data_IF_567457470817
#
_entry.id   IF_567457470817
#
_cell.length_a   1.000
_cell.length_b   1.000
_cell.length_c   1.000
_cell.angle_alpha   90.00
_cell.angle_beta   90.00
_cell.angle_gamma   90.00
#
_symmetry.space_group_name_H-M   'P 1'
#
loop_
_entity.id
_entity.type
_entity.pdbx_description
1 polymer ?
#
# COMPACT_ATOMS: atom_id res chain seq x y z
N UNK A 1 0.45 33.36 31.80
CA UNK A 1 1.89 32.61 32.23
C UNK A 1 2.42 32.36 30.77
N UNK A 2 4.04 33.18 30.21
CA UNK A 2 3.91 33.21 29.21
C UNK A 2 5.36 31.37 28.99
N UNK A 3 4.81 30.84 27.92
CA UNK A 3 5.59 29.59 27.54
C UNK A 3 7.04 29.56 27.71
N UNK A 4 7.52 28.03 27.62
CA UNK A 4 7.84 27.79 26.36
C UNK A 4 8.65 26.46 26.23
N UNK A 5 8.76 25.66 25.12
CA UNK A 5 8.71 25.62 23.83
C UNK A 5 8.67 24.61 23.30
N UNK A 6 7.84 25.00 21.88
CA UNK A 6 8.13 24.07 20.86
C UNK A 6 9.60 23.68 20.64
N UNK A 7 9.60 22.71 20.31
CA UNK A 7 11.46 22.05 20.10
C UNK A 7 10.71 21.29 18.56
N UNK A 8 11.44 22.68 17.53
CA UNK A 8 11.22 22.20 15.92
C UNK A 8 12.75 21.06 16.21
N UNK A 9 12.39 20.49 16.32
CA UNK A 9 13.45 19.12 15.65
C UNK A 9 14.20 19.20 13.98
N UNK A 10 14.60 20.21 13.72
CA UNK A 10 14.83 20.34 11.77
C UNK A 10 15.74 18.95 11.66
N UNK A 11 15.19 18.01 11.61
CA UNK A 11 15.60 16.16 11.29
C UNK A 11 16.05 16.83 9.85
N UNK A 12 17.39 16.78 9.50
CA UNK A 12 17.78 16.56 7.84
C UNK A 12 17.43 15.76 7.19
N UNK A 13 16.37 15.78 6.32
CA UNK A 13 16.10 15.16 5.48
C UNK A 13 16.56 14.20 4.46
N UNK A 14 16.92 13.42 4.48
CA UNK A 14 17.81 12.32 3.29
C UNK A 14 16.86 12.17 1.65
N UNK A 15 17.47 12.34 1.13
CA UNK A 15 16.62 12.01 -0.40
C UNK A 15 15.62 11.16 -0.23
N UNK A 16 15.87 9.60 0.48
CA UNK A 16 15.49 9.10 0.60
C UNK A 16 13.78 9.04 1.40
N UNK A 17 13.87 10.20 2.31
CA UNK A 17 12.62 11.14 2.96
C UNK A 17 11.49 11.34 1.94
N UNK A 18 12.07 11.98 0.99
CA UNK A 18 11.22 12.27 -0.25
C UNK A 18 10.49 10.80 -0.71
N UNK A 19 10.89 9.95 -0.70
CA UNK A 19 9.73 8.83 -0.93
C UNK A 19 9.10 8.62 -0.40
N UNK A 20 9.05 8.97 1.78
CA UNK A 20 8.03 8.44 2.97
C UNK A 20 7.29 9.63 2.51
N UNK A 21 5.96 9.21 2.32
CA UNK A 21 4.60 9.71 1.89
C UNK A 21 4.78 10.63 3.44
N UNK A 22 4.66 11.84 3.45
CA UNK A 22 4.52 12.55 4.48
C UNK A 22 3.14 12.88 5.69
N UNK A 23 2.13 12.27 4.89
CA UNK A 23 1.06 12.11 4.97
C UNK A 23 0.23 10.80 4.92
N UNK A 24 0.21 10.24 5.92
CA UNK A 24 -1.00 8.66 5.98
C UNK A 24 -1.91 9.45 4.90
N UNK A 25 -2.04 8.40 3.79
CA UNK A 25 -3.43 9.05 3.10
C UNK A 25 -4.56 8.34 3.60
N UNK A 26 -6.17 9.43 3.57
CA UNK A 26 -6.47 9.11 4.35
C UNK A 26 -7.74 7.74 3.08
N UNK A 27 -8.22 6.96 4.28
CA UNK A 27 -8.68 5.84 4.18
C UNK A 27 -9.44 5.44 2.85
N UNK A 28 -9.79 5.07 1.98
CA UNK A 28 -10.71 3.89 0.98
C UNK A 28 -10.74 3.15 0.84
N UNK A 29 -11.31 2.21 0.50
CA UNK A 29 -11.56 0.74 0.34
C UNK A 29 -10.40 0.24 -0.50
N UNK A 30 -10.62 1.38 -2.03
CA UNK A 30 -9.33 0.97 -2.92
C UNK A 30 -7.70 1.51 -2.43
N UNK A 31 -7.89 2.02 -1.76
CA UNK A 31 -6.38 2.42 -0.85
C UNK A 31 -5.96 1.15 -0.27
N UNK A 32 -6.56 0.47 0.79
CA UNK A 32 -6.38 -0.38 1.52
C UNK A 32 -6.27 -1.91 1.13
N UNK A 33 -7.28 -2.05 -0.21
CA UNK A 33 -6.45 -3.08 -1.14
C UNK A 33 -5.48 -3.08 -1.67
N UNK A 34 -5.04 -1.90 -2.31
CA UNK A 34 -3.42 -1.64 -2.73
C UNK A 34 -2.36 -2.30 -1.61
N UNK A 35 -2.56 -1.90 -0.38
CA UNK A 35 -1.69 -2.20 0.31
C UNK A 35 -1.51 -2.79 0.82
N UNK A 36 -3.11 -3.79 0.94
CA UNK A 36 -2.65 -5.22 1.16
C UNK A 36 -1.88 -6.14 -0.34
N UNK A 37 -2.73 -5.90 -1.21
CA UNK A 37 -1.69 -6.54 -2.41
C UNK A 37 0.10 -6.07 -2.40
N UNK A 38 0.44 -4.62 -1.93
CA UNK A 38 1.80 -4.50 -1.73
C UNK A 38 2.55 -4.98 -0.65
N UNK A 39 1.39 -5.16 0.54
CA UNK A 39 2.16 -5.79 1.62
C UNK A 39 2.41 -7.13 1.42
N UNK A 40 1.62 -8.26 0.84
CA UNK A 40 1.75 -9.71 0.04
C UNK A 40 2.92 -9.87 -0.49
N UNK A 41 3.14 -9.25 -1.90
CA UNK A 41 4.07 -9.28 -2.28
C UNK A 41 5.28 -8.65 -1.97
N UNK A 42 5.82 -7.25 -1.20
CA UNK A 42 6.77 -7.65 -0.69
C UNK A 42 7.09 -7.88 0.44
N UNK A 43 6.35 -8.61 1.11
CA UNK A 43 6.63 -9.72 1.77
C UNK A 43 6.56 -10.75 1.98
N UNK A 44 6.64 -11.36 0.22
CA UNK A 44 6.75 -12.71 0.73
C UNK A 44 5.16 -13.40 1.11
N UNK A 45 4.05 -12.61 1.09
CA UNK A 45 2.87 -13.86 1.76
C UNK A 45 2.23 -14.45 1.12
N UNK A 46 2.14 -15.56 1.95
CA UNK A 46 0.87 -16.03 0.81
C UNK A 46 -0.88 -15.82 1.05
N UNK A 47 -1.03 -15.83 -0.41
CA UNK A 47 -2.52 -15.18 -0.79
C UNK A 47 -3.38 -15.31 -0.15
N UNK A 48 -3.40 -16.41 0.81
CA UNK A 48 -4.01 -17.14 2.01
C UNK A 48 -4.25 -16.57 3.23
N UNK A 49 -3.10 -15.62 3.47
CA UNK A 49 -2.85 -14.67 4.63
C UNK A 49 -4.39 -13.53 5.11
N UNK A 50 -4.96 -13.39 3.78
CA UNK A 50 -6.15 -12.15 4.45
C UNK A 50 -7.32 -12.90 4.33
N UNK A 51 -7.35 -14.44 4.33
CA UNK A 51 -8.19 -15.34 4.96
C UNK A 51 -8.50 -15.61 6.47
N UNK A 52 -6.97 -15.19 6.72
CA UNK A 52 -7.09 -14.90 8.36
C UNK A 52 -8.19 -14.75 9.10
N UNK A 53 -8.99 -15.51 9.93
CA UNK A 53 -9.94 -14.39 10.93
C UNK A 53 -9.37 -13.63 11.91
N UNK A 54 -8.37 -13.65 12.17
CA UNK A 54 -7.56 -12.61 13.40
C UNK A 54 -7.10 -11.76 12.35
N UNK A 55 -6.54 -11.57 11.20
CA UNK A 55 -6.20 -10.49 10.63
C UNK A 55 -7.37 -9.82 10.24
N UNK A 56 -8.42 -10.51 10.13
CA UNK A 56 -9.40 -9.33 9.23
C UNK A 56 -10.26 -8.96 10.83
N UNK A 57 -10.20 -9.35 11.55
CA UNK A 57 -11.04 -9.09 12.94
C UNK A 57 -9.55 -7.89 13.26
N UNK A 58 -8.55 -7.73 13.63
CA UNK A 58 -7.58 -7.09 13.29
C UNK A 58 -7.79 -5.72 12.33
N UNK A 59 -8.03 -5.84 11.44
CA UNK A 59 -8.53 -4.82 10.13
C UNK A 59 -9.46 -4.47 10.61
N UNK A 60 -10.66 -4.92 11.00
CA UNK A 60 -11.97 -4.48 11.52
C UNK A 60 -11.98 -3.91 13.13
N UNK A 61 -10.95 -4.13 14.14
CA UNK A 61 -10.40 -3.56 15.13
C UNK A 61 -10.05 -2.03 14.86
N UNK A 62 -9.15 -2.30 13.86
CA UNK A 62 -8.30 -0.63 13.45
C UNK A 62 -9.11 0.57 12.56
N UNK A 63 -9.99 -0.07 12.11
CA UNK A 63 -10.97 0.37 11.00
C UNK A 63 -12.04 0.07 10.90
N UNK A 64 -13.46 -0.04 11.66
CA UNK A 64 -14.94 -0.80 11.01
C UNK A 64 -15.40 -0.54 10.13
N UNK A 65 -15.06 0.48 8.85
CA UNK A 65 -15.64 0.34 7.90
C UNK A 65 -14.49 -0.97 6.47
N UNK A 66 -13.59 -0.96 7.01
CA UNK A 66 -12.88 -1.48 6.22
C UNK A 66 -13.44 -3.02 6.22
N UNK A 67 -13.58 -3.38 5.12
CA UNK A 67 -14.16 -4.55 4.23
C UNK A 67 -12.48 -5.38 3.79
N UNK A 68 -12.16 -6.58 4.75
CA UNK A 68 -11.28 -6.97 4.20
C UNK A 68 -11.41 -8.29 2.71
N UNK A 69 -10.81 -8.05 1.81
CA UNK A 69 -10.97 -8.68 0.94
C UNK A 69 -10.90 -9.86 0.81
N UNK A 70 -11.48 -10.86 0.14
CA UNK A 70 -11.33 -12.19 -0.46
C UNK A 70 -10.32 -12.53 -0.85
N UNK A 71 -10.12 -13.68 -0.95
CA UNK A 71 -8.66 -13.84 -1.46
C UNK A 71 -8.90 -14.26 -2.63
N UNK A 72 -9.92 -14.34 -3.01
CA UNK A 72 -10.36 -14.23 -5.07
C UNK A 72 -10.11 -12.75 -5.46
N UNK A 73 -10.48 -12.05 -4.76
CA UNK A 73 -10.67 -10.62 -5.06
C UNK A 73 -9.31 -10.06 -4.84
N UNK A 74 -8.49 -10.64 -4.48
CA UNK A 74 -7.00 -10.38 -3.92
C UNK A 74 -6.29 -11.19 -4.74
N UNK A 75 -6.29 -11.97 -4.99
CA UNK A 75 -5.89 -12.92 -6.04
C UNK A 75 -5.90 -12.27 -7.71
N UNK A 76 -7.56 -11.66 -8.14
CA UNK A 76 -7.93 -10.87 -9.46
C UNK A 76 -7.12 -9.71 -9.60
N UNK A 77 -7.08 -9.15 -7.94
CA UNK A 77 -6.29 -7.42 -7.93
C UNK A 77 -4.88 -7.57 -8.56
N UNK A 78 -4.06 -8.72 -8.04
CA UNK A 78 -2.83 -9.05 -8.67
C UNK A 78 -2.23 -9.00 -9.62
N UNK A 79 -3.09 -10.22 -10.33
CA UNK A 79 -3.49 -10.42 -11.65
C UNK A 79 -3.38 -9.55 -13.00
N UNK A 80 -4.30 -8.54 -12.09
CA UNK A 80 -4.74 -7.29 -13.43
C UNK A 80 -3.77 -6.33 -13.03
N UNK A 81 -2.96 -6.24 -11.79
CA UNK A 81 -1.89 -5.03 -11.62
C UNK A 81 -0.65 -5.82 -12.60
N UNK A 82 -0.45 -7.40 -11.93
CA UNK A 82 0.83 -7.70 -12.89
C UNK A 82 0.42 -7.41 -14.49
N UNK A 83 -0.77 -7.57 -15.10
CA UNK A 83 -0.74 -7.34 -16.19
C UNK A 83 -0.87 -6.03 -16.70
N UNK A 84 -1.19 -5.08 -16.34
CA UNK A 84 -1.35 -3.43 -16.15
C UNK A 84 0.06 -2.97 -16.18
N UNK A 85 1.20 -3.23 -15.49
CA UNK A 85 2.40 -2.99 -15.43
C UNK A 85 3.10 -4.20 -16.74
N UNK A 86 3.32 -4.82 -17.30
CA UNK A 86 3.29 -5.83 -18.30
C UNK A 86 2.82 -5.65 -19.51
N UNK A 87 1.96 -5.11 -19.62
CA UNK A 87 1.41 -4.00 -20.46
C UNK A 87 1.80 -2.48 -21.18
N UNK A 88 2.43 -2.31 -19.88
CA UNK A 88 3.34 -0.62 -19.72
C UNK A 88 4.74 -0.85 -20.01
N UNK A 89 5.28 -2.09 -19.49
CA UNK A 89 6.24 -2.19 -20.04
C UNK A 89 6.59 -2.72 -21.38
N UNK A 90 5.73 -3.58 -21.48
CA UNK A 90 5.78 -3.68 -23.60
C UNK A 90 5.79 -2.61 -24.39
N UNK A 91 4.71 -1.65 -24.35
CA UNK A 91 3.98 -0.84 -24.63
C UNK A 91 5.76 -0.35 -25.03
N UNK A 92 6.54 0.53 -23.72
CA UNK A 92 7.46 1.39 -23.81
C UNK A 92 8.75 0.30 -24.78
N UNK A 93 8.51 -0.74 -24.19
CA UNK A 93 9.54 -1.85 -25.11
C UNK A 93 9.38 -1.65 -27.08
N UNK A 94 8.06 -1.52 -27.37
CA UNK A 94 7.70 -1.70 -28.52
C UNK A 94 7.72 -0.15 -29.51
N UNK A 95 8.18 0.82 -28.38
CA UNK A 95 8.48 2.32 -29.02
C UNK A 95 9.60 2.65 -28.90
N UNK A 96 10.53 1.52 -28.77
CA UNK A 96 11.97 1.89 -28.71
C UNK A 96 12.36 1.97 -30.15
N UNK A 97 12.77 3.12 -31.07
CA UNK A 97 13.60 2.90 -32.02
C UNK A 97 15.05 2.31 -32.02
N UNK A 98 14.99 1.11 -32.72
CA UNK A 98 16.10 0.11 -32.79
C UNK A 98 17.82 0.69 -33.44
#
# INVERSE_FOLDING_TARGET
MKHPSKVETEVESGEIDKFVKKELPHYTQGIFQDFTVRWIICNNQPFTAVKSEHLRLLFCILNPIAKAPSADTLHNNIINKFNEERNKIREILQNVPG
#
